data_IF_825426465538
#
_entry.id   IF_825426465538
#
_cell.length_a   1.000
_cell.length_b   1.000
_cell.length_c   1.000
_cell.angle_alpha   90.00
_cell.angle_beta   90.00
_cell.angle_gamma   90.00
#
_symmetry.space_group_name_H-M   'P 1'
#
loop_
_entity.id
_entity.type
_entity.pdbx_description
1 polymer ?
#
# COMPACT_ATOMS: atom_id res chain seq x y z
N UNK A 1 -36.97 -53.83 -28.52
CA UNK A 1 -36.62 -52.42 -28.92
C UNK A 1 -35.79 -52.02 -28.18
N UNK A 2 -34.59 -51.57 -28.97
CA UNK A 2 -33.76 -50.60 -28.86
C UNK A 2 -33.61 -50.18 -27.19
N UNK A 3 -32.15 -49.62 -26.92
CA UNK A 3 -30.68 -50.02 -26.91
C UNK A 3 -30.05 -50.05 -25.44
N UNK A 4 -29.09 -51.35 -25.38
CA UNK A 4 -27.53 -51.09 -25.80
C UNK A 4 -26.91 -49.98 -25.41
N UNK A 5 -25.79 -49.99 -24.84
CA UNK A 5 -24.60 -49.17 -24.31
C UNK A 5 -23.86 -49.29 -23.08
N UNK A 6 -22.92 -50.52 -22.89
CA UNK A 6 -21.87 -50.64 -23.01
C UNK A 6 -21.02 -50.18 -21.98
N UNK A 7 -20.48 -51.52 -21.13
CA UNK A 7 -18.84 -51.94 -20.69
C UNK A 7 -17.96 -51.04 -20.96
N UNK A 8 -17.20 -51.04 -19.54
CA UNK A 8 -16.05 -52.11 -19.13
C UNK A 8 -15.40 -51.66 -17.94
N UNK A 9 -15.36 -52.78 -17.02
CA UNK A 9 -14.56 -53.97 -16.83
C UNK A 9 -13.23 -53.14 -15.84
N UNK A 10 -13.80 -54.02 -14.55
CA UNK A 10 -12.60 -54.38 -13.91
C UNK A 10 -11.30 -54.86 -14.01
N UNK A 11 -10.37 -54.94 -13.18
CA UNK A 11 -10.82 -55.32 -11.49
C UNK A 11 -9.02 -54.88 -11.22
N UNK A 12 -9.31 -55.23 -9.78
CA UNK A 12 -8.04 -55.86 -9.32
C UNK A 12 -6.49 -55.40 -8.81
N UNK A 13 -5.64 -55.10 -8.15
CA UNK A 13 -5.65 -55.98 -6.82
C UNK A 13 -4.55 -55.78 -6.30
N UNK A 14 -4.88 -55.83 -4.77
CA UNK A 14 -3.27 -56.15 -3.87
C UNK A 14 -2.50 -56.15 -4.56
N UNK A 15 -1.28 -54.55 -3.50
CA UNK A 15 -0.57 -55.37 -2.55
C UNK A 15 0.26 -56.34 -2.36
N UNK A 16 1.84 -55.68 -2.53
CA UNK A 16 2.77 -56.71 -1.33
C UNK A 16 3.82 -55.97 -1.63
N UNK A 17 4.12 -55.29 -0.46
CA UNK A 17 5.83 -55.40 0.24
C UNK A 17 6.88 -55.04 -0.73
N UNK A 18 7.55 -53.87 -0.34
CA UNK A 18 8.85 -53.99 -0.29
C UNK A 18 8.53 -51.93 0.23
N UNK A 19 9.55 -51.99 1.26
CA UNK A 19 10.14 -51.99 2.41
C UNK A 19 11.59 -51.26 1.71
N UNK A 20 11.42 -50.20 1.48
CA UNK A 20 12.40 -49.03 1.82
C UNK A 20 12.76 -47.86 2.17
N UNK A 21 12.38 -48.04 3.44
CA UNK A 21 13.22 -46.04 3.71
C UNK A 21 14.30 -46.36 3.70
N UNK A 22 15.21 -45.22 2.69
CA UNK A 22 16.29 -44.41 3.32
C UNK A 22 15.90 -42.84 3.31
N UNK A 23 16.69 -42.20 4.50
CA UNK A 23 16.96 -41.14 4.40
C UNK A 23 16.86 -40.13 3.52
N UNK A 24 15.86 -38.96 4.22
CA UNK A 24 16.21 -37.75 3.74
C UNK A 24 17.79 -37.09 3.61
N UNK A 25 17.77 -36.71 2.14
CA UNK A 25 18.00 -35.10 2.46
C UNK A 25 17.53 -34.20 1.26
N UNK A 26 16.35 -33.64 1.09
CA UNK A 26 16.02 -32.34 0.51
C UNK A 26 16.07 -31.34 1.11
N UNK A 27 16.81 -31.01 1.09
CA UNK A 27 17.25 -29.38 0.56
C UNK A 27 16.09 -28.76 0.43
N UNK A 28 15.21 -27.99 1.43
CA UNK A 28 14.30 -27.23 0.62
C UNK A 28 14.44 -26.32 -0.41
N UNK A 29 13.91 -26.49 -1.28
CA UNK A 29 14.17 -25.57 -2.50
C UNK A 29 14.41 -24.22 -1.71
N UNK A 30 15.60 -23.87 -2.38
CA UNK A 30 15.50 -22.42 -3.50
C UNK A 30 14.41 -21.71 -3.56
N UNK A 31 14.18 -20.62 -2.55
CA UNK A 31 13.18 -19.51 -3.13
C UNK A 31 13.92 -19.40 -4.55
N UNK A 32 12.85 -19.93 -5.60
CA UNK A 32 12.90 -19.36 -7.25
C UNK A 32 12.03 -18.61 -7.13
N UNK A 33 12.57 -16.78 -6.94
CA UNK A 33 12.24 -16.07 -7.41
C UNK A 33 12.79 -16.11 -8.82
N UNK A 34 11.51 -16.40 -9.47
CA UNK A 34 11.98 -16.10 -11.06
C UNK A 34 12.48 -15.60 -11.84
N UNK A 35 13.98 -15.24 -12.41
CA UNK A 35 14.62 -14.48 -12.80
C UNK A 35 13.79 -14.17 -14.07
N UNK A 36 13.25 -13.03 -14.26
CA UNK A 36 12.57 -12.28 -15.72
C UNK A 36 10.91 -11.81 -15.20
N UNK A 37 10.53 -11.86 -14.28
CA UNK A 37 8.97 -11.37 -14.23
C UNK A 37 9.52 -10.00 -13.81
N UNK A 38 8.97 -8.94 -15.32
CA UNK A 38 9.07 -7.62 -14.63
C UNK A 38 7.37 -7.34 -13.82
N UNK A 39 8.06 -6.41 -12.54
CA UNK A 39 7.14 -6.54 -11.39
C UNK A 39 5.82 -5.80 -12.33
N UNK A 40 6.06 -4.74 -13.03
CA UNK A 40 5.47 -3.61 -13.77
C UNK A 40 5.21 -4.17 -15.26
N UNK A 41 3.39 -3.89 -16.05
CA UNK A 41 3.29 -3.88 -16.95
C UNK A 41 4.59 -2.95 -18.19
N UNK A 42 4.66 -4.31 -19.25
CA UNK A 42 5.81 -2.92 -20.07
C UNK A 42 4.98 -2.15 -20.38
N UNK A 43 4.01 -2.02 -20.56
CA UNK A 43 3.18 -0.69 -21.36
C UNK A 43 2.21 0.08 -20.78
N UNK A 44 2.40 0.03 -19.36
CA UNK A 44 1.63 1.28 -18.51
C UNK A 44 1.32 2.47 -19.29
N UNK A 45 0.10 2.82 -19.01
CA UNK A 45 -0.48 3.61 -19.63
C UNK A 45 -0.36 4.68 -18.72
N UNK A 46 -0.40 6.17 -18.99
CA UNK A 46 0.09 7.26 -17.80
C UNK A 46 -1.18 6.96 -16.72
N UNK A 47 -2.96 7.24 -17.28
CA UNK A 47 -4.06 6.74 -16.33
C UNK A 47 -3.69 5.64 -15.37
N UNK A 48 -2.96 4.52 -15.90
CA UNK A 48 -2.44 3.47 -14.70
C UNK A 48 -1.70 3.90 -13.97
N UNK A 49 -0.82 4.99 -14.06
CA UNK A 49 0.29 4.93 -13.13
C UNK A 49 -0.27 6.28 -12.36
N UNK A 50 -1.40 6.87 -12.76
CA UNK A 50 -2.16 8.09 -11.57
C UNK A 50 -2.42 6.86 -11.26
N UNK A 51 -3.87 6.54 -11.32
CA UNK A 51 -4.41 5.98 -10.38
C UNK A 51 -3.99 4.42 -9.37
N UNK A 52 -3.43 4.33 -10.15
CA UNK A 52 -2.28 2.75 -9.09
C UNK A 52 -1.93 3.20 -7.71
N UNK A 53 -0.43 3.97 -8.68
CA UNK A 53 0.75 4.37 -8.20
C UNK A 53 0.97 5.68 -7.44
N UNK A 54 0.20 6.44 -7.79
CA UNK A 54 -0.15 8.33 -7.46
C UNK A 54 -1.15 8.62 -6.75
N UNK A 55 -1.89 8.12 -7.20
CA UNK A 55 -3.53 9.19 -6.54
C UNK A 55 -3.65 7.85 -4.64
N UNK A 56 -2.75 6.82 -4.91
CA UNK A 56 -2.88 5.87 -3.22
C UNK A 56 -1.98 6.68 -2.15
N UNK A 57 -0.94 7.71 -2.58
CA UNK A 57 -0.28 8.23 -2.22
C UNK A 57 0.23 9.83 -2.11
N UNK A 58 -0.51 10.31 -3.05
CA UNK A 58 -0.88 12.12 -3.79
C UNK A 58 -0.26 12.30 -1.93
N UNK A 59 -1.02 12.48 -0.80
CA UNK A 59 -0.61 12.91 -0.04
C UNK A 59 0.52 12.88 0.96
N UNK A 60 1.52 11.73 0.77
CA UNK A 60 2.85 11.31 0.81
C UNK A 60 3.39 12.25 0.03
N UNK A 61 3.24 12.02 -1.34
CA UNK A 61 4.09 12.55 -2.00
C UNK A 61 3.72 14.43 -1.83
N UNK A 62 2.65 15.14 -1.23
CA UNK A 62 2.85 16.63 -1.07
C UNK A 62 3.44 17.41 0.64
N UNK A 63 3.22 16.05 1.29
CA UNK A 63 3.63 16.48 2.78
C UNK A 63 4.27 15.84 3.15
N UNK A 64 4.48 14.51 3.23
CA UNK A 64 5.61 13.78 3.94
C UNK A 64 7.07 14.31 4.02
N UNK A 65 8.49 14.23 5.10
CA UNK A 65 9.41 14.56 4.24
C UNK A 65 10.03 13.68 2.98
N UNK A 66 11.62 14.22 3.01
CA UNK A 66 12.31 13.39 1.79
C UNK A 66 12.52 11.71 2.85
N UNK A 67 12.65 11.10 1.78
CA UNK A 67 12.86 9.75 2.86
C UNK A 67 13.44 8.49 1.66
N UNK A 68 13.95 8.15 1.97
CA UNK A 68 14.76 6.61 1.15
C UNK A 68 14.18 5.29 1.19
N UNK A 69 13.80 5.48 2.65
CA UNK A 69 13.33 3.66 3.20
C UNK A 69 12.30 4.18 4.06
N UNK A 70 11.23 3.31 4.27
CA UNK A 70 10.28 3.34 5.01
C UNK A 70 10.21 3.14 6.14
N UNK A 71 11.35 2.79 6.72
CA UNK A 71 12.18 3.32 7.99
C UNK A 71 11.81 4.53 8.20
N UNK A 72 12.49 5.35 7.81
CA UNK A 72 12.70 7.04 7.75
C UNK A 72 11.18 7.61 8.25
N UNK A 73 9.94 7.48 7.66
CA UNK A 73 8.34 7.38 8.25
C UNK A 73 8.20 7.22 9.46
N UNK A 74 7.45 8.14 10.25
CA UNK A 74 6.97 7.37 11.41
C UNK A 74 5.34 6.83 11.36
N UNK A 75 5.12 5.88 12.12
CA UNK A 75 4.12 5.08 12.13
C UNK A 75 2.96 6.25 12.03
N UNK A 76 2.89 7.51 12.60
CA UNK A 76 1.71 8.46 12.46
C UNK A 76 2.05 9.20 10.90
N UNK A 77 2.78 9.38 10.23
CA UNK A 77 2.82 9.78 9.29
C UNK A 77 2.49 8.96 8.09
N UNK A 78 2.35 7.15 8.43
CA UNK A 78 2.26 6.50 7.28
C UNK A 78 0.84 6.37 7.64
N UNK A 79 0.21 6.33 9.10
CA UNK A 79 -1.46 6.06 8.94
C UNK A 79 -2.43 7.46 9.02
N UNK A 80 -1.84 8.44 9.05
CA UNK A 80 -2.33 9.56 8.42
C UNK A 80 -2.19 9.80 6.75
N UNK A 81 -0.99 10.06 6.06
CA UNK A 81 -0.76 10.42 4.87
C UNK A 81 -1.35 9.48 3.99
N UNK A 82 -0.52 8.48 4.43
CA UNK A 82 -0.47 7.15 3.33
C UNK A 82 -1.48 6.55 3.52
N UNK A 83 -2.82 6.47 4.82
CA UNK A 83 -3.86 6.16 4.95
C UNK A 83 -4.96 6.41 4.76
N UNK A 84 -5.08 7.49 5.98
CA UNK A 84 -6.36 8.37 6.06
C UNK A 84 -6.66 9.42 4.74
N UNK A 85 -6.31 9.96 4.91
CA UNK A 85 -5.99 11.12 3.33
C UNK A 85 -6.18 10.94 2.20
N UNK A 86 -6.08 9.65 1.30
CA UNK A 86 -5.87 8.78 0.35
C UNK A 86 -7.35 8.66 0.27
N UNK A 87 -8.15 8.31 1.25
CA UNK A 87 -9.09 7.58 1.48
C UNK A 87 -10.41 8.23 1.49
N UNK A 88 -9.89 9.44 2.64
CA UNK A 88 -10.55 10.75 2.45
C UNK A 88 -10.52 12.12 2.19
N UNK A 89 -10.09 12.16 1.16
CA UNK A 89 -8.95 13.57 0.10
C UNK A 89 -9.84 14.87 0.26
N UNK A 90 -11.35 14.56 0.71
CA UNK A 90 -12.57 15.69 0.35
C UNK A 90 -12.77 16.24 2.13
N UNK A 91 -12.42 15.80 2.67
CA UNK A 91 -12.57 15.63 4.22
C UNK A 91 -14.14 15.67 4.94
N UNK A 92 -14.78 14.88 3.89
CA UNK A 92 -16.16 14.47 4.00
C UNK A 92 -15.79 13.20 5.40
N UNK A 93 -16.50 13.36 6.25
CA UNK A 93 -16.74 12.69 7.68
C UNK A 93 -16.64 11.40 7.08
N UNK A 94 -16.11 10.39 7.52
CA UNK A 94 -16.16 8.71 7.55
C UNK A 94 -17.38 8.38 8.21
N UNK A 95 -18.08 7.51 7.38
CA UNK A 95 -19.16 6.58 8.35
C UNK A 95 -18.74 5.65 8.82
N UNK A 96 -18.07 6.18 10.10
CA UNK A 96 -17.41 5.84 11.28
C UNK A 96 -17.72 5.73 12.70
N UNK A 97 -17.51 5.20 14.19
CA UNK A 97 -17.73 5.85 15.14
C UNK A 97 -16.46 6.81 15.28
N UNK A 98 -16.83 8.18 15.99
CA UNK A 98 -15.94 8.54 16.47
C UNK A 98 -15.62 8.77 17.58
N UNK A 99 -14.37 8.49 18.05
CA UNK A 99 -13.61 8.35 19.07
C UNK A 99 -13.30 9.57 20.20
N UNK A 100 -13.46 9.79 20.79
CA UNK A 100 -13.57 11.54 22.29
C UNK A 100 -13.04 10.86 23.78
N UNK A 101 -12.07 10.48 23.39
CA UNK A 101 -11.19 10.37 24.50
C UNK A 101 -11.26 11.84 25.53
N UNK A 102 -12.04 12.43 26.81
CA UNK A 102 -11.67 13.75 27.58
C UNK A 102 -11.97 14.87 26.96
N UNK A 103 -12.34 15.22 26.30
CA UNK A 103 -13.22 16.45 25.86
C UNK A 103 -12.78 17.68 26.54
N UNK A 104 -12.19 17.91 27.33
CA UNK A 104 -11.53 18.73 28.53
C UNK A 104 -9.50 19.39 27.95
N UNK A 105 -9.02 18.25 27.50
CA UNK A 105 -8.01 18.52 27.30
C UNK A 105 -7.27 18.45 25.59
N UNK A 106 -6.83 19.84 24.72
CA UNK A 106 -6.47 19.67 23.43
C UNK A 106 -5.20 18.88 23.31
N UNK A 107 -4.77 18.17 23.75
CA UNK A 107 -3.66 16.84 23.63
C UNK A 107 -4.06 15.46 23.53
N UNK A 108 -5.86 15.17 23.97
CA UNK A 108 -6.15 13.94 24.21
C UNK A 108 -6.34 13.04 22.51
N UNK A 109 -6.05 12.14 21.85
CA UNK A 109 -6.33 11.51 20.83
C UNK A 109 -7.83 11.40 20.60
N UNK A 110 -8.09 11.76 19.54
CA UNK A 110 -9.77 11.74 18.90
C UNK A 110 -9.67 11.67 17.80
N UNK A 111 -10.59 11.00 17.00
CA UNK A 111 -10.58 10.65 15.62
C UNK A 111 -12.01 9.44 15.45
N UNK A 112 -12.08 9.09 14.39
CA UNK A 112 -13.14 8.39 13.69
C UNK A 112 -12.07 7.04 13.94
N UNK A 113 -12.54 5.56 14.24
CA UNK A 113 -12.23 4.50 14.49
C UNK A 113 -11.97 3.58 13.26
N UNK A 114 -10.60 3.33 12.63
CA UNK A 114 -10.38 2.43 11.42
C UNK A 114 -10.45 1.32 11.98
N UNK A 115 -10.27 0.17 11.88
CA UNK A 115 -10.49 -1.53 12.19
C UNK A 115 -8.96 -1.58 11.92
N UNK A 116 -7.82 -2.21 13.07
CA UNK A 116 -6.26 -2.47 12.73
C UNK A 116 -6.35 -3.48 11.78
N UNK A 117 -6.80 -4.17 11.61
CA UNK A 117 -6.25 -5.23 10.03
C UNK A 117 -6.77 -4.48 9.03
N UNK A 118 -7.45 -3.35 9.11
CA UNK A 118 -7.85 -2.58 7.66
C UNK A 118 -6.55 -1.71 7.52
N UNK A 119 -6.24 -1.03 8.65
CA UNK A 119 -5.09 0.21 8.52
C UNK A 119 -3.45 -0.90 8.42
N UNK A 120 -3.41 -1.75 8.99
CA UNK A 120 -2.22 -2.75 9.18
C UNK A 120 -1.96 -3.16 8.09
N UNK A 121 -3.39 -4.07 7.34
CA UNK A 121 -3.29 -4.41 5.89
C UNK A 121 -2.55 -3.39 4.66
N UNK A 122 -3.24 -2.49 4.93
CA UNK A 122 -2.52 -1.04 3.79
C UNK A 122 -1.54 -0.75 4.09
N UNK A 123 -0.74 -0.52 5.57
CA UNK A 123 0.69 -0.33 5.47
C UNK A 123 1.35 -1.23 4.63
N UNK A 124 1.37 -2.46 5.09
CA UNK A 124 1.56 -3.53 5.07
C UNK A 124 2.12 -3.81 3.16
N UNK A 125 0.68 -3.42 2.58
CA UNK A 125 0.75 -4.00 1.21
C UNK A 125 1.32 -2.88 0.28
N UNK A 126 1.56 -1.49 1.13
CA UNK A 126 2.05 -0.66 0.16
C UNK A 126 3.41 0.07 0.59
N UNK A 127 3.76 -0.13 1.51
CA UNK A 127 5.22 -0.02 2.27
C UNK A 127 5.84 -1.22 2.85
N UNK A 128 5.18 -2.19 2.69
CA UNK A 128 6.16 -3.14 3.66
C UNK A 128 6.63 -3.39 4.55
N UNK A 129 5.72 -2.12 5.74
CA UNK A 129 5.94 -2.47 6.83
C UNK A 129 5.55 -3.28 7.62
N UNK A 130 5.75 -3.66 8.67
CA UNK A 130 5.39 -5.10 9.45
C UNK A 130 4.26 -4.83 10.67
N UNK A 131 3.42 -4.86 10.87
CA UNK A 131 1.90 -4.90 11.73
C UNK A 131 2.32 -4.05 12.81
N UNK A 132 2.99 -4.48 13.79
CA UNK A 132 3.65 -4.38 14.87
C UNK A 132 4.67 -3.29 14.98
N UNK A 133 4.96 -2.60 14.02
CA UNK A 133 5.95 -1.57 13.72
C UNK A 133 4.82 0.09 13.84
N UNK A 134 3.57 -0.73 12.68
CA UNK A 134 2.26 0.85 12.60
C UNK A 134 1.56 0.45 14.13
N UNK A 135 1.61 -0.26 15.28
CA UNK A 135 1.08 -0.18 16.08
C UNK A 135 2.03 0.20 16.88
N UNK A 136 2.94 1.07 16.76
CA UNK A 136 3.89 1.82 17.72
C UNK A 136 3.63 3.33 16.83
N UNK A 137 2.58 3.84 16.25
CA UNK A 137 1.17 4.81 16.22
C UNK A 137 1.24 5.37 17.74
N UNK A 138 1.04 6.49 17.84
CA UNK A 138 0.15 7.14 19.12
C UNK A 138 -1.52 7.09 18.61
N UNK A 139 -1.91 7.02 17.39
CA UNK A 139 -2.84 6.63 17.30
C UNK A 139 -3.87 5.61 17.44
N UNK A 140 -2.56 4.72 17.72
CA UNK A 140 -3.12 3.15 17.78
C UNK A 140 -3.72 2.88 19.35
N UNK A 141 -5.32 2.52 19.30
CA UNK A 141 -5.88 2.32 20.35
C UNK A 141 -5.92 0.62 20.65
N UNK A 142 -5.49 -0.01 21.65
CA UNK A 142 -5.16 -1.45 22.25
C UNK A 142 -6.67 -2.12 22.58
N UNK A 143 -7.78 -0.92 23.24
CA UNK A 143 -8.54 -1.37 24.00
C UNK A 143 -9.39 -1.57 22.70
N UNK A 144 -9.32 -0.96 21.57
CA UNK A 144 -10.56 -1.00 20.70
C UNK A 144 -10.38 -1.78 19.18
N UNK A 145 -9.06 -2.33 19.44
CA UNK A 145 -8.52 -3.07 18.37
C UNK A 145 -8.53 -2.02 17.08
N UNK A 146 -8.42 -0.77 17.20
CA UNK A 146 -8.74 0.17 16.21
C UNK A 146 -7.89 1.38 16.21
N UNK A 147 -7.51 2.28 15.04
CA UNK A 147 -6.69 3.52 15.11
C UNK A 147 -7.08 4.68 15.20
N UNK A 148 -7.64 5.92 16.22
CA UNK A 148 -8.28 6.45 16.27
C UNK A 148 -7.67 7.95 15.05
N UNK A 149 -8.07 7.76 14.19
CA UNK A 149 -7.70 9.00 12.98
C UNK A 149 -8.70 9.98 12.60
N UNK A 150 -7.93 10.87 12.76
CA UNK A 150 -8.87 12.33 12.34
C UNK A 150 -7.92 13.54 11.69
N UNK A 151 -8.26 13.99 10.76
CA UNK A 151 -7.43 14.91 10.32
C UNK A 151 -8.12 15.76 9.60
N UNK A 152 -8.01 17.29 10.92
CA UNK A 152 -8.62 18.56 10.17
C UNK A 152 -7.59 19.07 9.38
N UNK A 153 -8.11 19.56 8.28
CA UNK A 153 -7.07 20.30 7.57
C UNK A 153 -7.03 21.57 7.82
N UNK A 154 -6.26 22.74 7.83
CA UNK A 154 -5.98 23.40 7.26
C UNK A 154 -6.33 23.40 5.73
N UNK A 155 -7.22 24.37 5.06
CA UNK A 155 -7.55 23.80 3.95
C UNK A 155 -6.96 23.71 2.78
N UNK A 156 -6.06 22.64 2.60
CA UNK A 156 -5.05 22.92 1.58
C UNK A 156 -5.88 21.81 0.63
N UNK A 157 -6.05 22.34 -1.01
CA UNK A 157 -6.14 21.29 -1.58
C UNK A 157 -4.57 21.07 -2.67
N UNK A 158 -4.45 20.07 -2.85
CA UNK A 158 -3.46 19.68 -3.95
C UNK A 158 -3.95 19.74 -5.05
N UNK A 159 -3.22 20.07 -6.37
CA UNK A 159 -2.93 19.14 -7.25
C UNK A 159 -1.81 18.58 -7.42
N UNK A 160 -2.17 17.30 -8.76
CA UNK A 160 -0.81 16.87 -8.82
C UNK A 160 -0.93 16.35 -10.61
N UNK A 161 0.28 16.45 -10.94
CA UNK A 161 0.67 16.29 -12.71
C UNK A 161 1.83 15.02 -12.84
N UNK A 162 1.73 13.67 -13.39
CA UNK A 162 2.62 13.12 -13.33
C UNK A 162 3.17 13.86 -14.68
N UNK A 163 4.83 14.61 -14.28
CA UNK A 163 5.78 14.71 -15.39
C UNK A 163 6.61 13.69 -16.35
N UNK A 164 7.09 12.34 -15.39
CA UNK A 164 7.37 11.38 -16.11
C UNK A 164 7.43 10.31 -15.27
N UNK A 165 7.57 9.25 -16.31
CA UNK A 165 7.86 7.88 -14.88
C UNK A 165 8.61 6.92 -15.91
N UNK A 166 9.88 5.98 -15.19
CA UNK A 166 10.61 5.00 -15.78
C UNK A 166 10.50 3.90 -14.52
N UNK A 167 10.46 2.86 -15.71
CA UNK A 167 10.28 1.46 -14.84
C UNK A 167 11.67 0.73 -15.34
N UNK A 168 12.58 0.46 -13.98
CA UNK A 168 13.96 -0.15 -14.46
C UNK A 168 13.68 -1.61 -13.43
N UNK A 169 13.64 -2.90 -14.13
CA UNK A 169 13.99 -3.82 -13.35
C UNK A 169 12.46 -4.09 -12.26
N UNK A 170 12.33 -4.06 -10.96
CA UNK A 170 11.97 -3.86 -10.17
C UNK A 170 11.06 -2.44 -9.55
N UNK A 171 11.85 -2.01 -9.58
CA UNK A 171 11.82 -0.45 -9.29
C UNK A 171 11.48 0.42 -10.42
N UNK A 172 10.37 1.36 -9.94
CA UNK A 172 9.62 2.76 -10.82
C UNK A 172 9.81 3.49 -10.37
N UNK A 173 10.01 4.70 -10.66
CA UNK A 173 10.34 6.15 -10.47
C UNK A 173 9.25 7.17 -11.00
N UNK A 174 8.53 7.93 -10.29
CA UNK A 174 7.57 9.05 -10.72
C UNK A 174 8.17 9.81 -10.58
N UNK A 175 7.96 11.10 -11.49
CA UNK A 175 8.79 12.28 -11.02
C UNK A 175 6.67 13.26 -11.49
N UNK A 176 6.73 13.88 -10.00
CA UNK A 176 5.33 14.50 -9.93
C UNK A 176 5.32 15.95 -9.80
N UNK A 177 4.85 16.76 -10.01
CA UNK A 177 4.51 18.36 -10.13
C UNK A 177 3.66 18.66 -9.02
N UNK A 178 4.00 19.00 -7.38
CA UNK A 178 2.22 18.83 -7.02
C UNK A 178 2.20 20.47 -6.54
N UNK A 179 1.30 20.56 -7.16
CA UNK A 179 0.43 22.16 -6.79
C UNK A 179 -0.59 22.67 -5.53
N UNK A 180 -0.27 23.20 -4.97
CA UNK A 180 -1.61 24.01 -4.03
C UNK A 180 -1.84 24.85 -4.37
N UNK A 181 -3.51 24.85 -4.64
CA UNK A 181 -4.52 25.15 -4.95
C UNK A 181 -5.31 26.29 -4.01
N UNK A 182 -5.31 28.02 -4.46
CA UNK A 182 -5.83 28.82 -3.43
C UNK A 182 -7.05 28.46 -3.24
N UNK A 183 -7.72 29.09 -2.24
CA UNK A 183 -9.24 29.12 -1.67
C UNK A 183 -9.92 29.41 -2.76
N UNK A 184 -8.93 30.61 -3.13
CA UNK A 184 -10.04 31.75 -4.53
C UNK A 184 -9.81 30.89 -5.85
N UNK A 185 -9.46 29.94 -6.15
CA UNK A 185 -9.82 28.88 -7.25
C UNK A 185 -9.08 29.61 -8.55
N UNK A 186 -9.00 28.82 -9.36
CA UNK A 186 -8.56 28.80 -10.70
C UNK A 186 -6.78 28.76 -10.76
N UNK A 187 -6.05 29.10 -10.27
CA UNK A 187 -4.19 28.53 -10.21
C UNK A 187 -3.85 28.19 -8.97
N UNK A 188 -3.42 26.85 -9.56
CA UNK A 188 -2.66 26.07 -8.19
C UNK A 188 -1.05 26.70 -8.72
N UNK A 189 -0.53 27.01 -7.46
CA UNK A 189 1.13 27.96 -7.49
C UNK A 189 1.78 26.07 -6.93
N UNK A 190 3.35 26.53 -8.01
CA UNK A 190 3.82 24.96 -8.06
C UNK A 190 4.68 25.30 -6.58
N UNK A 191 3.99 24.05 -5.85
CA UNK A 191 4.74 24.04 -4.20
C UNK A 191 6.23 23.39 -4.64
N UNK A 192 6.00 22.43 -5.01
CA UNK A 192 7.53 21.20 -5.29
C UNK A 192 7.26 20.32 -6.36
N UNK A 193 8.80 20.20 -6.47
CA UNK A 193 8.34 18.72 -7.54
C UNK A 193 9.15 17.25 -7.00
N UNK A 194 8.48 16.14 -7.18
CA UNK A 194 8.88 15.08 -6.24
C UNK A 194 9.13 14.14 -7.01
N UNK A 195 9.98 13.26 -6.46
CA UNK A 195 10.49 11.49 -7.51
C UNK A 195 10.11 10.66 -5.85
N UNK A 196 9.37 10.31 -6.67
CA UNK A 196 8.26 9.07 -5.89
C UNK A 196 8.97 7.44 -6.50
N UNK A 197 9.77 6.72 -5.54
CA UNK A 197 10.09 5.50 -5.72
C UNK A 197 9.19 4.22 -5.53
N UNK A 198 8.78 3.37 -6.07
CA UNK A 198 8.28 2.45 -6.15
C UNK A 198 9.15 1.06 -6.33
N UNK A 199 9.15 -0.32 -5.58
CA UNK A 199 9.41 -1.58 -5.66
C UNK A 199 8.32 -2.63 -6.19
N UNK A 200 8.53 -3.44 -6.84
CA UNK A 200 7.49 -4.67 -7.20
C UNK A 200 7.38 -5.54 -5.82
N UNK A 201 6.68 -5.88 -5.28
CA UNK A 201 5.83 -6.83 -4.15
C UNK A 201 6.51 -8.40 -5.00
N UNK A 202 7.20 -9.40 -4.68
CA UNK A 202 7.22 -10.86 -4.93
C UNK A 202 5.71 -11.26 -4.95
N UNK A 203 4.68 -10.64 -4.68
CA UNK A 203 3.18 -11.07 -4.42
C UNK A 203 2.35 -10.30 -5.52
N UNK A 204 3.66 -9.92 -6.86
CA UNK A 204 2.09 -9.13 -7.57
C UNK A 204 1.85 -7.39 -7.17
N UNK A 205 2.23 -7.41 -5.66
CA UNK A 205 1.84 -5.84 -5.58
C UNK A 205 3.17 -4.49 -5.43
N UNK A 206 3.38 -3.77 -4.87
CA UNK A 206 4.08 -2.88 -5.00
C UNK A 206 4.13 -2.48 -3.89
N UNK A 207 5.48 -1.72 -3.12
CA UNK A 207 5.91 -0.90 -2.07
C UNK A 207 6.64 0.30 -2.75
N UNK A 208 5.94 1.85 -1.75
CA UNK A 208 6.24 2.74 -1.90
C UNK A 208 7.90 3.11 -0.98
N UNK A 209 9.22 2.91 -1.44
CA UNK A 209 10.26 2.74 -1.06
C UNK A 209 11.16 4.37 -1.29
N UNK A 210 10.40 5.46 -1.25
CA UNK A 210 10.83 6.81 -1.58
C UNK A 210 10.54 7.80 -1.99
N UNK A 211 10.19 9.23 -1.50
CA UNK A 211 9.94 10.06 -1.85
C UNK A 211 11.18 11.67 -1.61
N UNK A 212 11.63 12.40 -2.66
CA UNK A 212 12.74 12.80 -2.66
C UNK A 212 12.16 14.60 -3.33
N UNK A 213 12.11 15.48 -2.86
CA UNK A 213 12.71 17.07 -3.23
C UNK A 213 13.00 16.71 -4.17
N UNK A 214 12.70 17.30 -5.62
CA UNK A 214 13.17 17.51 -6.91
C UNK A 214 13.63 19.16 -6.79
N UNK A 215 15.00 19.84 -7.63
CA UNK A 215 14.97 20.80 -7.95
C UNK A 215 13.68 21.95 -8.73
N UNK A 216 13.34 23.01 -8.06
CA UNK A 216 12.10 23.78 -8.91
C UNK A 216 13.11 24.94 -9.53
N UNK A 217 13.19 24.25 -11.44
CA UNK A 217 14.06 24.52 -12.31
C UNK A 217 12.90 26.24 -12.60
#
# INVERSE_FOLDING_TARGET
MKRMGRVLAVALLCALLAGCTPAAPNRVESSSVPAGESYFPVDLSESQVIDVYLDRCRWLAAEAPDWTSADQLSPDTLVVLGYYLPLYPDNRAPDRPYYNYGAASADELSGYLFPQDEVEGVCQRYFGVPPQWVRESERYLPERESYALIYRPVPREYLFALDDWQVGGSLMSLSVSVYERTVDGERGSLLRRRRISIEGAGDGGFHYVGVTTLPTQ
#
